data_IF_288017029750
#
_entry.id   IF_288017029750
#
_cell.length_a   1.000
_cell.length_b   1.000
_cell.length_c   1.000
_cell.angle_alpha   90.00
_cell.angle_beta   90.00
_cell.angle_gamma   90.00
#
_symmetry.space_group_name_H-M   'P 1'
#
loop_
_entity.id
_entity.type
_entity.pdbx_description
1 polymer ?
#
# COMPACT_ATOMS: atom_id res chain seq x y z
N UNK A 1 17.62 -29.98 -30.93
CA UNK A 1 18.42 -30.00 -29.64
C UNK A 1 17.79 -28.92 -27.95
N UNK A 2 16.79 -27.95 -28.76
CA UNK A 2 16.14 -27.38 -27.40
C UNK A 2 15.07 -28.07 -27.07
N UNK A 3 14.59 -29.18 -27.85
CA UNK A 3 13.11 -29.88 -27.32
C UNK A 3 13.11 -30.88 -26.52
N UNK A 4 14.51 -31.35 -26.34
CA UNK A 4 14.74 -32.41 -24.98
C UNK A 4 14.81 -32.44 -23.72
N UNK A 5 15.30 -31.07 -23.52
CA UNK A 5 15.33 -30.36 -22.28
C UNK A 5 13.74 -30.10 -21.34
N UNK A 6 12.71 -29.81 -22.46
CA UNK A 6 11.46 -30.00 -22.05
C UNK A 6 10.92 -31.09 -21.53
N UNK A 7 11.05 -31.94 -22.47
CA UNK A 7 10.49 -33.50 -21.91
C UNK A 7 11.25 -34.05 -21.09
N UNK A 8 12.16 -33.79 -20.77
CA UNK A 8 12.63 -34.16 -19.36
C UNK A 8 12.30 -33.78 -18.17
N UNK A 9 11.47 -32.38 -18.18
CA UNK A 9 11.14 -31.43 -17.07
C UNK A 9 9.65 -31.91 -17.12
N UNK A 10 9.01 -32.57 -17.88
CA UNK A 10 7.56 -33.27 -17.77
C UNK A 10 7.68 -34.59 -17.44
N UNK A 11 8.46 -35.38 -17.71
CA UNK A 11 8.49 -37.11 -17.43
C UNK A 11 8.76 -37.13 -15.91
N UNK A 12 9.77 -35.90 -15.13
CA UNK A 12 10.62 -36.15 -13.84
C UNK A 12 9.43 -35.52 -12.95
N UNK A 13 8.16 -35.35 -13.05
CA UNK A 13 7.21 -34.59 -12.47
C UNK A 13 7.48 -33.58 -11.42
N UNK A 14 8.88 -33.01 -11.76
CA UNK A 14 9.78 -31.97 -10.96
C UNK A 14 8.30 -30.81 -11.62
N UNK A 15 7.56 -30.54 -10.92
CA UNK A 15 7.04 -28.82 -10.25
C UNK A 15 8.46 -27.91 -10.26
N UNK A 16 8.50 -27.29 -11.52
CA UNK A 16 9.66 -26.14 -11.13
C UNK A 16 8.38 -24.88 -10.09
N UNK A 17 8.63 -25.72 -9.05
CA UNK A 17 8.27 -24.86 -7.66
C UNK A 17 9.57 -24.18 -7.70
N UNK A 18 9.44 -22.76 -8.38
CA UNK A 18 10.74 -21.37 -7.69
C UNK A 18 10.63 -21.66 -6.48
N UNK A 19 11.05 -21.95 -5.62
CA UNK A 19 11.52 -22.45 -4.46
C UNK A 19 11.62 -20.87 -3.75
N UNK A 20 10.62 -20.29 -2.91
CA UNK A 20 10.26 -19.06 -2.26
C UNK A 20 11.24 -18.84 -1.79
N UNK A 21 12.26 -19.63 -1.74
CA UNK A 21 13.37 -19.92 -0.26
C UNK A 21 14.30 -19.44 -0.97
N UNK A 22 15.07 -18.43 -0.42
CA UNK A 22 17.06 -18.04 -0.89
C UNK A 22 17.56 -19.10 -0.60
N UNK A 23 18.46 -20.07 -1.40
CA UNK A 23 19.18 -20.67 -1.07
C UNK A 23 19.82 -21.27 -2.62
N UNK A 24 21.02 -21.49 -2.64
CA UNK A 24 21.53 -22.23 -3.75
C UNK A 24 20.92 -23.55 -3.73
N UNK A 25 20.84 -24.20 -4.91
CA UNK A 25 20.35 -25.50 -5.32
C UNK A 25 21.59 -26.67 -5.72
N UNK A 26 22.84 -26.13 -5.95
CA UNK A 26 24.19 -26.61 -5.99
C UNK A 26 24.72 -26.47 -4.67
N UNK A 27 25.76 -27.20 -4.38
CA UNK A 27 26.70 -26.96 -3.19
C UNK A 27 27.28 -25.63 -2.88
N UNK A 28 27.46 -25.55 -2.27
CA UNK A 28 28.43 -24.12 -1.73
C UNK A 28 29.59 -23.80 -2.59
N UNK A 29 30.68 -25.10 -2.26
CA UNK A 29 31.40 -25.39 -3.00
C UNK A 29 31.76 -25.69 -4.63
N UNK A 30 30.58 -26.01 -4.77
CA UNK A 30 30.47 -26.30 -6.61
C UNK A 30 30.17 -24.62 -7.52
N UNK A 31 29.37 -23.86 -6.29
CA UNK A 31 28.96 -22.10 -6.90
C UNK A 31 29.88 -21.23 -6.48
N UNK A 32 30.83 -21.49 -5.60
CA UNK A 32 32.60 -20.99 -5.07
C UNK A 32 32.93 -21.28 -6.54
N UNK A 33 33.17 -22.57 -6.90
CA UNK A 33 34.03 -22.91 -7.92
C UNK A 33 34.40 -22.32 -9.05
N UNK A 34 32.89 -21.77 -9.52
CA UNK A 34 32.28 -20.76 -10.56
C UNK A 34 32.02 -19.67 -10.56
N UNK A 35 32.64 -19.02 -9.59
CA UNK A 35 33.08 -16.92 -9.13
C UNK A 35 34.30 -17.11 -9.70
N UNK A 36 34.99 -17.99 -10.00
CA UNK A 36 36.79 -17.19 -10.58
C UNK A 36 36.79 -16.75 -11.80
N UNK A 37 35.34 -17.03 -12.98
CA UNK A 37 35.75 -16.56 -14.41
C UNK A 37 34.50 -16.08 -14.81
N UNK A 38 34.04 -15.09 -14.02
CA UNK A 38 32.66 -14.00 -14.72
C UNK A 38 31.32 -15.07 -14.85
N UNK A 39 31.43 -15.85 -14.08
CA UNK A 39 30.33 -16.97 -14.54
C UNK A 39 29.05 -16.41 -14.47
N UNK A 40 28.88 -15.46 -13.55
CA UNK A 40 27.65 -14.88 -12.97
C UNK A 40 27.02 -13.96 -14.09
N UNK A 41 27.88 -13.26 -15.06
CA UNK A 41 27.95 -12.44 -15.93
C UNK A 41 27.80 -12.72 -16.70
N UNK A 42 28.60 -14.38 -17.58
CA UNK A 42 28.62 -14.18 -18.81
C UNK A 42 28.24 -15.76 -19.06
N UNK A 43 27.93 -16.49 -18.55
CA UNK A 43 27.14 -18.10 -18.54
C UNK A 43 25.76 -17.75 -17.94
N UNK A 44 24.95 -18.10 -19.23
CA UNK A 44 23.64 -16.82 -18.87
C UNK A 44 22.32 -17.13 -18.40
N UNK A 45 22.12 -18.41 -17.85
CA UNK A 45 20.65 -18.60 -16.83
C UNK A 45 20.77 -19.42 -15.62
N UNK A 46 21.34 -20.94 -16.24
CA UNK A 46 21.32 -21.78 -15.38
C UNK A 46 22.05 -21.68 -13.95
N UNK A 47 23.49 -20.67 -13.99
CA UNK A 47 24.06 -20.61 -12.69
C UNK A 47 23.62 -19.28 -11.93
N UNK A 48 22.64 -18.22 -12.51
CA UNK A 48 21.87 -17.67 -11.92
C UNK A 48 20.82 -18.43 -11.25
N UNK A 49 20.29 -19.67 -11.84
CA UNK A 49 19.00 -20.65 -11.19
C UNK A 49 19.65 -21.35 -9.96
N UNK A 50 20.81 -21.47 -10.44
CA UNK A 50 21.30 -22.58 -9.19
C UNK A 50 22.22 -22.28 -8.15
N UNK A 51 22.51 -21.13 -8.65
CA UNK A 51 23.38 -20.55 -7.75
C UNK A 51 22.92 -18.61 -7.38
N UNK A 52 21.56 -18.98 -6.89
CA UNK A 52 21.13 -18.02 -7.02
C UNK A 52 21.61 -16.87 -5.57
N UNK A 53 21.78 -17.68 -4.64
CA UNK A 53 22.43 -16.87 -3.14
C UNK A 53 23.98 -16.57 -3.70
N UNK A 54 24.78 -17.29 -4.36
CA UNK A 54 26.17 -17.33 -4.17
C UNK A 54 26.41 -16.29 -5.52
N UNK A 55 25.33 -15.83 -6.72
CA UNK A 55 25.08 -14.97 -7.43
C UNK A 55 24.73 -13.55 -7.31
N UNK A 56 23.97 -13.43 -6.01
CA UNK A 56 23.44 -12.29 -5.74
C UNK A 56 22.29 -11.87 -6.23
N UNK A 57 21.68 -13.00 -6.89
CA UNK A 57 20.10 -12.97 -7.35
C UNK A 57 19.11 -13.19 -6.43
N UNK A 58 19.28 -13.82 -5.01
CA UNK A 58 18.64 -13.63 -3.77
C UNK A 58 19.25 -13.59 -2.65
N UNK A 59 18.87 -13.18 -1.41
CA UNK A 59 19.77 -13.47 -0.18
C UNK A 59 18.81 -13.01 1.29
N UNK A 60 19.00 -13.68 2.33
CA UNK A 60 18.20 -13.41 3.81
C UNK A 60 18.26 -11.68 4.15
N UNK A 61 17.42 -11.07 3.43
CA UNK A 61 17.37 -10.13 3.42
C UNK A 61 16.47 -9.48 4.65
N UNK A 62 16.99 -9.43 5.85
CA UNK A 62 16.34 -9.42 7.29
C UNK A 62 15.41 -8.25 7.26
N UNK A 63 15.69 -7.14 6.48
CA UNK A 63 14.68 -6.09 6.08
C UNK A 63 13.74 -6.20 5.56
N UNK A 64 13.25 -7.50 4.68
CA UNK A 64 12.05 -7.35 3.72
C UNK A 64 10.82 -7.95 4.94
N UNK A 65 11.22 -8.39 6.24
CA UNK A 65 10.24 -8.42 7.35
C UNK A 65 10.02 -7.83 8.06
N UNK A 66 10.80 -6.62 7.97
CA UNK A 66 10.74 -5.63 9.49
C UNK A 66 9.47 -4.46 8.54
N UNK A 67 9.48 -3.84 9.47
CA UNK A 67 7.56 -2.72 9.80
C UNK A 67 7.80 -1.89 8.13
N UNK A 68 9.11 -1.19 8.14
CA UNK A 68 9.14 -0.53 6.71
C UNK A 68 9.98 -1.29 5.53
N UNK A 69 10.11 -2.30 5.75
CA UNK A 69 11.03 -2.84 4.38
C UNK A 69 12.30 -2.81 4.48
N UNK A 70 13.21 -2.61 3.20
CA UNK A 70 14.27 -2.53 2.77
C UNK A 70 14.58 -0.95 2.42
N UNK A 71 15.67 -0.55 2.51
CA UNK A 71 16.34 0.79 1.99
C UNK A 71 16.38 0.62 0.48
N UNK A 72 16.93 1.72 -0.44
CA UNK A 72 17.16 1.58 -1.59
C UNK A 72 17.87 0.34 -2.40
N UNK A 73 19.23 0.36 -0.99
CA UNK A 73 19.96 -0.74 -1.36
C UNK A 73 19.64 -2.24 -1.62
N UNK A 74 18.38 -2.44 -1.08
CA UNK A 74 17.54 -3.67 -1.00
C UNK A 74 17.77 -4.88 -0.24
N UNK A 75 18.83 -3.86 1.01
CA UNK A 75 19.79 -4.37 1.93
C UNK A 75 19.70 -4.17 3.37
N UNK A 76 19.53 -2.78 3.93
CA UNK A 76 19.55 -1.99 5.04
C UNK A 76 18.10 -2.35 5.90
N UNK A 77 17.66 -2.52 6.41
CA UNK A 77 16.17 -1.68 7.09
C UNK A 77 16.09 -0.61 7.15
N UNK A 78 14.86 -0.08 6.48
CA UNK A 78 14.53 1.19 6.82
C UNK A 78 13.93 1.58 8.09
N UNK A 79 14.29 2.59 9.04
CA UNK A 79 14.42 3.06 10.37
C UNK A 79 12.42 3.50 10.41
N UNK A 80 11.74 3.97 9.69
CA UNK A 80 10.38 4.37 9.66
C UNK A 80 10.11 4.12 8.37
N UNK A 81 8.66 4.59 8.06
CA UNK A 81 7.98 4.76 6.93
C UNK A 81 8.77 5.87 5.33
N UNK A 82 8.79 5.46 4.12
CA UNK A 82 9.00 6.63 3.19
C UNK A 82 11.28 6.55 3.22
N UNK A 83 11.42 5.07 3.77
CA UNK A 83 13.16 5.21 3.74
C UNK A 83 13.82 5.78 4.63
N UNK A 84 12.66 6.03 5.91
CA UNK A 84 13.44 6.80 7.41
C UNK A 84 14.43 6.23 7.60
N UNK A 85 15.53 6.73 7.64
CA UNK A 85 16.87 6.66 8.23
C UNK A 85 17.72 6.09 7.07
N UNK A 86 17.33 5.60 5.48
CA UNK A 86 18.21 4.75 4.89
C UNK A 86 18.73 6.11 4.12
N UNK A 87 20.24 5.45 3.83
CA UNK A 87 21.02 6.38 2.85
C UNK A 87 20.21 7.28 1.35
N UNK A 88 20.22 8.49 1.24
CA UNK A 88 19.55 9.46 0.17
C UNK A 88 20.16 8.26 -1.26
N UNK A 89 19.81 7.75 -1.92
CA UNK A 89 19.74 7.88 -3.28
C UNK A 89 20.57 9.24 -4.19
N UNK A 90 21.77 8.84 -4.07
CA UNK A 90 22.57 9.66 -4.98
C UNK A 90 23.09 9.45 -6.70
N UNK A 91 23.02 10.44 -7.50
CA UNK A 91 23.26 10.34 -8.93
C UNK A 91 24.91 9.86 -9.33
N UNK A 92 25.07 9.76 -10.02
CA UNK A 92 27.12 9.92 -10.80
C UNK A 92 26.58 11.21 -11.46
N UNK A 93 27.35 12.28 -11.76
CA UNK A 93 27.43 13.19 -12.59
C UNK A 93 28.07 12.99 -13.48
N UNK A 94 28.66 11.48 -13.76
CA UNK A 94 29.27 10.93 -15.16
C UNK A 94 28.66 9.58 -15.90
N UNK A 95 28.87 8.97 -16.77
CA UNK A 95 28.32 8.36 -17.21
C UNK A 95 28.37 6.50 -16.24
N UNK A 96 27.56 5.72 -16.75
CA UNK A 96 28.23 4.79 -15.46
C UNK A 96 29.52 3.87 -16.14
N UNK A 97 29.64 3.71 -17.18
CA UNK A 97 30.93 3.23 -17.84
C UNK A 97 32.07 4.27 -17.24
N UNK A 98 32.13 5.46 -17.44
CA UNK A 98 33.09 6.02 -16.72
C UNK A 98 33.20 5.48 -15.08
N UNK A 99 32.12 5.70 -14.20
CA UNK A 99 32.32 5.48 -12.63
C UNK A 99 32.76 4.08 -12.88
N UNK A 100 32.11 2.94 -13.51
CA UNK A 100 32.66 1.85 -13.12
C UNK A 100 34.11 2.04 -13.33
N UNK A 101 34.56 2.20 -14.27
CA UNK A 101 36.41 2.44 -14.19
C UNK A 101 37.20 3.10 -13.37
N UNK A 102 36.41 4.08 -12.49
CA UNK A 102 36.86 4.68 -11.47
C UNK A 102 36.63 3.59 -9.81
N UNK A 103 35.89 3.01 -9.90
CA UNK A 103 35.61 2.63 -8.92
C UNK A 103 36.63 0.62 -9.21
N UNK A 104 36.56 0.26 -10.21
CA UNK A 104 37.36 -0.56 -11.18
C UNK A 104 39.12 -0.06 -10.46
N UNK A 105 39.62 0.97 -10.85
CA UNK A 105 40.73 1.59 -10.76
C UNK A 105 41.33 1.71 -9.08
N UNK A 106 40.56 1.60 -8.33
CA UNK A 106 40.16 1.93 -6.77
C UNK A 106 40.17 2.88 -6.36
N UNK A 107 39.93 3.82 -7.27
CA UNK A 107 40.10 5.62 -7.14
C UNK A 107 38.99 5.93 -6.45
N UNK A 108 38.21 5.27 -5.65
CA UNK A 108 36.91 5.68 -4.94
C UNK A 108 37.55 6.33 -3.57
N UNK A 109 37.09 7.42 -2.84
CA UNK A 109 38.01 7.76 -1.60
C UNK A 109 39.29 7.68 -1.54
N UNK A 110 39.88 7.63 -2.05
CA UNK A 110 41.66 8.49 -2.17
C UNK A 110 41.63 9.94 -2.39
N UNK A 111 42.43 11.01 -1.69
CA UNK A 111 42.32 12.12 -1.22
C UNK A 111 42.80 12.37 -2.84
N UNK A 112 43.72 11.67 -3.83
CA UNK A 112 44.84 12.29 -4.76
C UNK A 112 43.52 11.99 -6.02
N UNK A 113 42.27 11.56 -5.66
CA UNK A 113 41.61 11.26 -6.69
C UNK A 113 39.77 11.71 -6.36
N UNK A 114 40.10 12.43 -5.18
CA UNK A 114 38.72 13.25 -4.92
C UNK A 114 37.69 13.90 -5.27
N UNK A 115 38.60 14.49 -7.00
CA UNK A 115 37.38 14.96 -8.05
C UNK A 115 36.44 13.77 -8.67
N UNK A 116 37.08 12.49 -8.80
CA UNK A 116 36.93 11.39 -9.20
C UNK A 116 35.28 10.77 -8.62
N UNK A 117 35.73 10.92 -7.42
CA UNK A 117 35.19 10.32 -6.27
C UNK A 117 33.32 11.09 -6.29
N UNK A 118 33.70 12.55 -6.12
CA UNK A 118 32.66 13.30 -6.25
C UNK A 118 32.00 13.57 -7.60
N UNK A 119 32.33 13.02 -8.70
CA UNK A 119 31.85 12.60 -9.86
C UNK A 119 30.74 11.51 -10.11
N UNK A 120 31.16 10.53 -8.86
CA UNK A 120 30.80 9.05 -9.24
C UNK A 120 30.05 8.71 -7.41
N UNK A 121 29.87 9.50 -6.70
CA UNK A 121 29.36 9.18 -5.68
C UNK A 121 28.31 8.11 -5.43
N UNK A 122 27.28 7.67 -6.40
CA UNK A 122 26.69 6.39 -6.48
C UNK A 122 27.56 4.95 -6.91
N UNK A 123 27.90 5.31 -7.83
CA UNK A 123 28.83 4.25 -8.31
C UNK A 123 30.40 3.87 -7.69
N UNK A 124 30.57 4.59 -6.58
CA UNK A 124 31.69 4.66 -5.73
C UNK A 124 30.70 4.25 -3.88
N UNK A 125 29.54 4.62 -4.06
CA UNK A 125 28.95 3.89 -2.86
C UNK A 125 29.21 5.41 -1.70
N UNK A 126 29.49 6.73 -2.35
CA UNK A 126 29.87 8.17 -1.43
C UNK A 126 28.76 8.85 -1.86
N UNK A 127 27.70 8.46 -1.23
CA UNK A 127 26.63 9.31 -1.45
C UNK A 127 26.55 9.89 -0.16
N UNK A 128 26.46 11.01 0.15
CA UNK A 128 26.32 12.09 1.22
C UNK A 128 25.09 11.26 2.54
N UNK A 129 25.04 11.11 3.28
CA UNK A 129 23.84 10.85 4.36
C UNK A 129 22.84 12.45 4.31
N UNK A 130 22.01 12.03 4.98
CA UNK A 130 20.78 12.79 4.69
C UNK A 130 20.82 13.38 6.63
N UNK A 131 21.72 13.81 6.99
CA UNK A 131 21.89 14.02 8.30
C UNK A 131 22.51 16.23 8.38
N UNK A 132 21.67 16.15 9.53
CA UNK A 132 22.32 17.84 10.18
C UNK A 132 23.83 17.68 10.57
N UNK A 133 24.62 18.77 10.22
CA UNK A 133 25.97 18.85 10.81
C UNK A 133 26.18 19.42 12.22
N UNK A 134 24.66 20.03 12.41
CA UNK A 134 24.90 20.52 14.07
C UNK A 134 23.55 20.64 14.33
N UNK A 135 23.42 19.01 15.38
CA UNK A 135 21.60 18.19 15.12
C UNK A 135 20.26 19.67 16.13
N UNK A 136 21.66 20.02 17.19
CA UNK A 136 20.69 20.68 17.87
C UNK A 136 19.86 22.26 17.44
N UNK A 137 20.94 22.90 17.03
CA UNK A 137 20.21 23.82 16.70
C UNK A 137 19.16 23.84 15.09
N UNK A 138 20.03 22.85 14.06
CA UNK A 138 18.77 22.68 12.84
C UNK A 138 17.56 22.99 13.00
N UNK A 139 16.63 22.18 13.89
CA UNK A 139 15.24 22.26 14.27
C UNK A 139 14.80 23.61 14.47
N UNK A 140 15.43 24.48 15.09
CA UNK A 140 15.06 25.73 15.74
C UNK A 140 15.50 26.78 14.79
N UNK A 141 16.38 26.45 13.38
CA UNK A 141 16.40 27.46 12.05
C UNK A 141 15.13 26.54 11.10
N UNK A 142 15.26 25.61 11.19
CA UNK A 142 13.94 25.37 10.49
C UNK A 142 12.52 25.88 11.06
N UNK A 143 12.31 25.96 12.35
CA UNK A 143 11.08 26.42 12.96
C UNK A 143 10.79 28.08 12.54
N UNK A 144 12.01 28.75 12.28
CA UNK A 144 12.02 29.88 12.09
C UNK A 144 11.80 30.96 11.28
N UNK A 145 12.21 29.54 10.06
CA UNK A 145 12.06 29.91 8.93
C UNK A 145 13.41 29.97 7.81
N UNK A 146 14.78 29.93 8.77
CA UNK A 146 15.99 30.59 8.91
C UNK A 146 16.72 29.80 7.32
N UNK A 147 15.94 28.94 7.13
CA UNK A 147 16.90 27.99 5.85
C UNK A 147 16.70 28.93 4.32
N UNK A 148 15.89 29.48 4.35
CA UNK A 148 15.87 30.38 2.86
C UNK A 148 16.26 31.58 2.86
N UNK A 149 16.63 31.85 3.92
CA UNK A 149 17.72 33.46 4.40
C UNK A 149 19.09 33.05 4.37
N UNK A 150 19.67 32.16 4.69
CA UNK A 150 21.22 32.31 4.88
C UNK A 150 21.49 31.04 3.83
N UNK A 151 21.47 31.11 2.47
CA UNK A 151 21.45 29.61 1.15
C UNK A 151 22.67 29.04 1.18
N UNK A 152 23.74 29.15 2.10
CA UNK A 152 25.33 28.75 1.98
C UNK A 152 25.53 27.82 3.43
N UNK A 153 25.33 28.53 4.31
CA UNK A 153 26.30 27.74 5.63
C UNK A 153 25.00 26.81 6.46
N UNK A 154 23.80 27.51 7.20
CA UNK A 154 22.84 27.14 7.50
C UNK A 154 22.11 25.72 6.68
N UNK A 155 21.53 26.22 5.49
CA UNK A 155 20.86 25.18 4.36
C UNK A 155 22.15 24.00 4.36
N UNK A 156 23.41 24.14 3.88
CA UNK A 156 23.89 23.09 4.15
C UNK A 156 24.51 21.86 5.19
N UNK A 157 24.46 22.77 6.03
CA UNK A 157 24.78 21.91 7.44
C UNK A 157 23.57 21.83 8.24
N UNK A 158 22.35 22.02 8.11
CA UNK A 158 21.02 21.68 8.30
C UNK A 158 20.25 20.52 7.24
N UNK A 159 21.09 19.87 6.83
CA UNK A 159 19.90 19.90 5.37
C UNK A 159 19.04 18.59 5.18
N UNK A 160 18.76 18.00 6.54
CA UNK A 160 17.98 17.65 7.18
C UNK A 160 16.91 18.19 7.89
N UNK A 161 17.06 18.88 8.46
CA UNK A 161 16.03 19.84 9.27
C UNK A 161 15.71 21.05 8.13
N UNK A 162 15.98 21.36 7.33
CA UNK A 162 15.89 22.11 5.95
C UNK A 162 15.04 21.44 4.89
N UNK A 163 14.91 20.34 5.06
CA UNK A 163 14.59 19.58 4.19
C UNK A 163 15.19 19.30 2.52
N UNK A 164 16.69 20.26 2.90
CA UNK A 164 17.26 19.71 1.70
C UNK A 164 17.83 18.80 1.00
N UNK A 165 17.99 17.99 2.04
CA UNK A 165 17.72 16.27 1.83
C UNK A 165 16.97 15.61 2.29
N UNK A 166 16.88 14.06 2.10
CA UNK A 166 15.62 13.23 2.64
C UNK A 166 14.48 13.09 2.04
N UNK A 167 13.87 12.57 2.01
CA UNK A 167 12.57 11.88 1.53
C UNK A 167 11.67 12.68 1.72
N UNK A 168 11.20 13.63 0.51
CA UNK A 168 10.35 14.49 0.73
C UNK A 168 8.81 14.36 0.62
N UNK A 169 8.34 14.71 2.02
CA UNK A 169 6.60 14.09 2.27
C UNK A 169 5.78 14.54 0.80
N UNK A 170 5.88 13.41 0.44
CA UNK A 170 4.76 13.36 -0.49
C UNK A 170 3.75 13.90 -0.49
N UNK A 171 3.00 14.17 0.63
CA UNK A 171 2.18 15.36 0.35
C UNK A 171 2.29 17.07 0.63
N UNK A 172 3.67 17.32 1.17
CA UNK A 172 4.33 18.36 0.76
C UNK A 172 3.81 19.44 -0.46
N UNK A 173 2.75 20.18 -0.39
CA UNK A 173 2.20 20.95 -1.30
C UNK A 173 1.54 20.23 -2.04
N UNK A 174 0.88 19.11 -1.61
CA UNK A 174 -0.65 17.99 -1.98
C UNK A 174 -2.08 18.95 -1.72
N UNK A 175 -2.43 19.91 -2.45
CA UNK A 175 -3.55 19.91 -2.02
C UNK A 175 -4.88 19.45 -2.50
N UNK A 176 -5.70 19.05 -1.35
CA UNK A 176 -6.79 18.62 -1.54
C UNK A 176 -8.26 19.34 -1.49
N UNK A 177 -8.64 19.35 -2.38
CA UNK A 177 -10.16 19.99 -2.55
C UNK A 177 -11.10 19.58 -1.62
N UNK A 178 -11.35 18.09 -1.55
CA UNK A 178 -12.59 17.84 -0.59
C UNK A 178 -12.76 18.28 0.90
N UNK A 179 -13.35 18.58 1.38
CA UNK A 179 -13.33 19.08 2.31
C UNK A 179 -13.82 18.04 3.70
N UNK A 180 -12.96 18.43 4.50
CA UNK A 180 -12.55 17.13 5.73
C UNK A 180 -11.59 16.20 4.79
N UNK A 181 -10.75 16.15 3.65
CA UNK A 181 -9.72 15.44 3.20
C UNK A 181 -8.57 15.86 4.02
N UNK A 182 -7.38 15.13 4.03
CA UNK A 182 -6.02 15.44 3.80
C UNK A 182 -4.66 14.84 3.42
N UNK A 183 -3.87 15.12 2.68
CA UNK A 183 -2.95 14.01 2.21
C UNK A 183 -2.72 13.16 3.12
N UNK A 184 -2.73 12.10 2.53
CA UNK A 184 -1.91 10.92 3.04
C UNK A 184 -1.21 10.49 1.90
N UNK A 185 -0.45 8.83 2.18
CA UNK A 185 0.34 8.34 1.46
C UNK A 185 -0.18 6.62 1.12
N UNK A 186 -0.02 6.06 0.53
CA UNK A 186 -0.07 4.81 0.34
C UNK A 186 1.22 3.69 0.38
N UNK A 187 1.12 2.67 0.47
CA UNK A 187 2.00 1.27 0.69
C UNK A 187 2.87 2.02 -0.56
N UNK A 188 3.13 2.27 -1.24
CA UNK A 188 4.18 2.57 -2.66
C UNK A 188 4.52 4.25 -2.51
N UNK A 189 4.17 4.75 -0.97
CA UNK A 189 4.66 6.42 -1.44
C UNK A 189 3.71 7.11 -1.64
N UNK A 190 3.07 6.83 -2.89
CA UNK A 190 2.12 8.25 -3.93
C UNK A 190 0.85 9.11 -2.54
N UNK A 191 1.13 10.17 -3.13
CA UNK A 191 0.34 10.74 -2.07
C UNK A 191 -1.24 10.91 -2.81
N UNK A 192 -2.26 10.56 -1.73
CA UNK A 192 -3.75 10.42 -2.30
C UNK A 192 -4.55 11.68 -1.18
N UNK A 193 -5.77 12.07 -1.19
CA UNK A 193 -6.40 12.41 -0.16
C UNK A 193 -7.10 11.31 0.56
N UNK A 194 -6.92 11.58 1.67
CA UNK A 194 -7.68 10.46 2.42
C UNK A 194 -8.27 11.39 3.52
N UNK A 195 -9.23 10.45 4.22
CA UNK A 195 -9.57 10.75 5.57
C UNK A 195 -8.80 10.23 6.82
N UNK A 196 -8.69 10.99 7.62
CA UNK A 196 -7.88 10.99 9.12
C UNK A 196 -9.12 10.74 9.80
N UNK A 197 -9.65 9.74 10.20
CA UNK A 197 -10.72 9.40 11.65
C UNK A 197 -9.48 9.23 12.64
N UNK A 198 -9.78 10.37 13.45
CA UNK A 198 -9.56 9.87 15.02
C UNK A 198 -10.35 8.48 15.53
N UNK A 199 -9.94 7.05 15.63
CA UNK A 199 -10.91 6.60 16.41
C UNK A 199 -10.52 6.46 17.74
N UNK A 200 -10.90 6.10 19.03
CA UNK A 200 -10.57 5.58 19.89
C UNK A 200 -10.79 4.06 20.04
N UNK A 201 -9.53 3.08 20.97
CA UNK A 201 -9.42 2.47 21.12
C UNK A 201 -10.94 1.26 21.19
N UNK A 202 -11.61 2.18 21.45
CA UNK A 202 -13.55 1.26 21.79
C UNK A 202 -13.82 1.34 21.14
N UNK A 203 -13.95 2.35 19.87
CA UNK A 203 -14.77 2.50 18.72
C UNK A 203 -15.11 1.55 18.06
N UNK A 204 -13.38 0.50 17.60
CA UNK A 204 -13.42 -0.30 16.79
C UNK A 204 -14.46 -1.77 17.43
N UNK A 205 -14.71 -2.01 18.45
CA UNK A 205 -15.48 -2.98 19.09
C UNK A 205 -16.49 -2.88 19.91
N UNK A 206 -17.20 -1.72 19.29
CA UNK A 206 -18.59 -1.00 19.56
C UNK A 206 -19.68 -1.99 18.51
N UNK A 207 -19.48 -3.02 18.13
CA UNK A 207 -20.41 -3.72 17.26
C UNK A 207 -21.06 -2.58 16.39
N UNK A 208 -22.25 -3.75 15.04
CA UNK A 208 -22.39 -2.75 13.82
C UNK A 208 -23.67 -1.69 14.93
N UNK A 209 -23.72 -0.52 14.24
CA UNK A 209 -24.54 0.51 14.46
C UNK A 209 -25.11 1.11 13.51
N UNK A 210 -26.27 1.39 13.29
CA UNK A 210 -27.17 1.99 12.78
C UNK A 210 -27.13 3.88 12.22
N UNK A 211 -26.60 4.59 11.27
CA UNK A 211 -26.61 6.13 11.09
C UNK A 211 -28.10 6.75 10.46
N UNK A 212 -27.69 7.78 10.99
CA UNK A 212 -29.46 8.59 10.73
C UNK A 212 -29.64 8.88 9.20
N UNK A 213 -28.96 8.09 8.38
CA UNK A 213 -28.63 8.10 7.04
C UNK A 213 -29.13 6.57 7.15
N UNK A 214 -29.82 5.66 8.01
CA UNK A 214 -30.90 4.70 7.87
C UNK A 214 -29.62 3.30 7.26
N UNK A 215 -28.32 3.34 7.20
CA UNK A 215 -27.64 3.04 6.95
C UNK A 215 -26.92 2.36 8.45
N UNK A 216 -26.40 0.54 7.75
CA UNK A 216 -25.94 0.19 8.45
C UNK A 216 -24.40 -0.11 8.65
N UNK A 217 -23.42 -0.09 10.05
CA UNK A 217 -21.99 0.54 9.84
C UNK A 217 -21.40 -0.99 10.54
N UNK A 218 -20.20 -1.55 10.66
CA UNK A 218 -19.75 -2.68 10.55
C UNK A 218 -19.58 -1.97 12.38
N UNK A 219 -18.52 -1.00 12.44
CA UNK A 219 -18.74 -0.17 13.72
C UNK A 219 -18.64 0.98 13.66
N UNK A 220 -18.33 1.99 15.04
CA UNK A 220 -19.03 3.59 14.96
C UNK A 220 -17.61 4.07 14.49
N UNK A 221 -16.35 3.31 14.32
CA UNK A 221 -14.80 4.20 13.78
C UNK A 221 -15.20 4.09 12.06
N UNK A 222 -15.76 2.72 11.59
CA UNK A 222 -16.45 3.03 10.30
C UNK A 222 -17.58 3.91 9.59
N UNK A 223 -18.71 4.41 10.73
CA UNK A 223 -19.44 5.35 10.48
C UNK A 223 -18.80 6.62 10.52
N UNK A 224 -17.86 6.94 11.36
CA UNK A 224 -16.95 8.10 11.47
C UNK A 224 -16.24 8.37 10.14
N UNK A 225 -15.67 7.18 9.29
CA UNK A 225 -15.13 7.42 8.26
C UNK A 225 -16.26 7.41 7.31
N UNK A 226 -16.96 7.16 7.36
CA UNK A 226 -17.84 7.91 5.97
C UNK A 226 -18.83 9.33 6.28
N UNK A 227 -18.63 9.60 7.43
CA UNK A 227 -18.89 11.08 7.85
C UNK A 227 -18.47 12.09 7.13
N UNK A 228 -16.91 11.61 6.77
CA UNK A 228 -15.80 12.22 6.22
C UNK A 228 -15.56 12.62 4.84
N UNK A 229 -16.18 11.41 4.10
CA UNK A 229 -16.76 10.80 2.99
C UNK A 229 -18.02 11.91 2.14
N UNK A 230 -18.50 12.01 3.01
CA UNK A 230 -20.35 12.40 2.98
C UNK A 230 -20.34 13.31 4.04
N UNK A 231 -21.03 14.61 3.96
CA UNK A 231 -20.65 15.60 5.48
C UNK A 231 -22.26 15.01 6.34
N UNK A 232 -22.27 15.07 7.16
CA UNK A 232 -23.80 14.98 8.20
C UNK A 232 -24.44 13.72 8.27
N UNK A 233 -23.67 12.57 8.38
CA UNK A 233 -24.64 10.99 8.65
C UNK A 233 -23.73 10.74 9.82
N UNK A 234 -23.09 11.41 10.33
CA UNK A 234 -22.46 12.07 11.87
C UNK A 234 -22.79 11.17 12.86
N UNK A 235 -23.74 10.94 13.26
CA UNK A 235 -24.23 10.46 14.65
C UNK A 235 -25.26 9.16 14.17
N UNK A 236 -24.90 8.41 15.21
CA UNK A 236 -25.53 7.06 15.35
C UNK A 236 -27.02 7.39 15.68
N UNK A 237 -27.78 6.52 15.54
CA UNK A 237 -29.18 6.63 15.51
C UNK A 237 -29.51 5.75 16.56
N UNK A 238 -28.80 4.56 16.45
CA UNK A 238 -29.33 3.32 17.75
C UNK A 238 -27.70 2.17 17.26
N UNK A 239 -27.44 1.82 17.94
CA UNK A 239 -26.87 0.68 18.23
C UNK A 239 -27.10 -0.36 17.99
N UNK A 240 -26.42 -1.17 17.08
CA UNK A 240 -26.74 -2.40 16.24
C UNK A 240 -27.85 -2.60 14.86
N UNK A 241 -28.92 -2.87 14.28
CA UNK A 241 -29.44 -3.31 13.11
C UNK A 241 -30.22 -1.59 12.91
N UNK A 242 -30.35 -1.19 11.52
CA UNK A 242 -31.39 -0.19 11.46
C UNK A 242 -32.57 -0.52 11.80
N UNK A 243 -33.48 0.43 12.20
CA UNK A 243 -35.08 -0.25 12.66
C UNK A 243 -35.50 -0.25 11.23
N UNK A 244 -36.00 -2.18 10.67
CA UNK A 244 -36.86 -2.12 9.83
C UNK A 244 -37.94 -1.32 9.77
N UNK A 245 -38.06 -0.19 8.71
CA UNK A 245 -39.13 0.06 8.19
C UNK A 245 -40.49 -1.13 8.73
N UNK A 246 -41.41 -0.67 9.21
CA UNK A 246 -42.54 -1.87 9.36
C UNK A 246 -43.43 -0.98 8.61
N UNK A 247 -43.06 -1.39 7.32
CA UNK A 247 -43.95 -1.08 6.37
C UNK A 247 -45.11 -1.94 6.27
N UNK A 248 -46.15 -1.63 7.28
CA UNK A 248 -47.08 -2.45 6.62
C UNK A 248 -47.59 -2.91 5.71
N UNK A 249 -47.34 -4.50 5.37
CA UNK A 249 -47.25 -5.10 4.10
C UNK A 249 -48.64 -4.04 3.31
N UNK A 250 -48.19 -3.55 2.25
CA UNK A 250 -49.60 -2.87 1.64
C UNK A 250 -50.70 -3.79 1.03
N UNK A 251 -51.87 -3.51 1.50
CA UNK A 251 -52.85 -4.41 1.69
C UNK A 251 -52.94 -3.98 0.08
N UNK A 252 -52.73 -5.30 -0.55
CA UNK A 252 -52.83 -4.72 -2.43
C UNK A 252 -53.40 -6.41 -2.53
N UNK A 253 -54.33 -6.64 -3.33
CA UNK A 253 -54.25 -8.05 -4.31
C UNK A 253 -53.84 -8.69 -4.53
N UNK A 254 -53.23 -9.91 -4.96
CA UNK A 254 -52.66 -10.43 -5.52
C UNK A 254 -52.88 -11.32 -6.33
N UNK A 255 -54.24 -11.19 -7.29
CA UNK A 255 -54.78 -11.86 -8.09
C UNK A 255 -54.87 -10.13 -9.28
N UNK A 256 -55.17 -9.88 -10.39
CA UNK A 256 -55.89 -9.01 -11.51
C UNK A 256 -56.70 -7.99 -10.79
N UNK A 257 -57.19 -6.62 -10.89
CA UNK A 257 -58.30 -6.12 -10.74
C UNK A 257 -59.50 -6.76 -11.06
N UNK A 258 -59.51 -7.14 -12.09
CA UNK A 258 -60.83 -7.65 -12.87
C UNK A 258 -61.08 -8.79 -11.87
N UNK A 259 -60.14 -9.93 -11.17
CA UNK A 259 -60.32 -11.17 -11.11
C UNK A 259 -60.71 -10.99 -9.96
N UNK A 260 -60.23 -9.59 -8.85
CA UNK A 260 -61.05 -9.84 -7.29
C UNK A 260 -62.04 -8.64 -7.64
N UNK A 261 -62.09 -7.74 -8.55
CA UNK A 261 -63.73 -6.78 -8.48
C UNK A 261 -64.24 -8.29 -9.02
N UNK A 262 -64.50 -9.37 -9.68
CA UNK A 262 -65.59 -10.33 -9.71
C UNK A 262 -66.08 -10.82 -8.90
N UNK A 263 -64.89 -11.02 -8.05
CA UNK A 263 -65.31 -12.04 -6.66
C UNK A 263 -66.17 -10.93 -5.99
N UNK A 264 -65.58 -9.54 -6.01
CA UNK A 264 -66.88 -8.62 -4.95
C UNK A 264 -67.66 -8.58 -5.28
N UNK A 265 -67.86 -8.53 -6.54
CA UNK A 265 -69.48 -8.02 -7.10
C UNK A 265 -70.17 -9.25 -7.48
N UNK A 266 -70.02 -10.64 -7.15
CA UNK A 266 -70.62 -11.49 -7.37
C UNK A 266 -71.04 -12.10 -5.91
N UNK A 267 -70.07 -11.32 -4.82
CA UNK A 267 -70.99 -11.58 -3.11
C UNK A 267 -70.13 -12.70 -2.40
N UNK A 268 -68.72 -13.31 -3.04
CA UNK A 268 -68.12 -14.34 -2.75
C UNK A 268 -66.77 -14.17 -1.34
N UNK A 269 -67.11 -12.49 -1.12
CA UNK A 269 -66.34 -12.09 -0.06
C UNK A 269 -66.38 -12.73 1.56
N UNK A 270 -67.37 -13.19 1.74
CA UNK A 270 -67.77 -13.75 2.79
C UNK A 270 -67.99 -15.48 2.67
N UNK A 271 -68.21 -16.08 1.44
CA UNK A 271 -68.09 -17.73 1.42
C UNK A 271 -67.17 -18.31 2.18
N UNK A 272 -67.17 -18.86 3.17
CA UNK A 272 -66.46 -19.89 3.69
C UNK A 272 -65.43 -20.85 3.07
N UNK A 273 -65.70 -21.82 2.40
CA UNK A 273 -65.39 -22.78 0.88
C UNK A 273 -64.27 -21.79 -0.08
N UNK A 274 -64.47 -20.29 -0.31
CA UNK A 274 -63.99 -19.20 -0.89
C UNK A 274 -62.69 -18.58 0.06
N UNK A 275 -62.51 -19.01 0.68
CA UNK A 275 -61.60 -18.09 1.88
C UNK A 275 -60.05 -17.80 0.97
N UNK A 276 -59.68 -19.30 0.40
CA UNK A 276 -58.49 -19.19 -0.23
C UNK A 276 -58.50 -18.25 -1.33
N UNK A 277 -59.43 -17.97 -2.34
CA UNK A 277 -59.68 -16.78 -3.08
C UNK A 277 -59.80 -15.35 -2.59
N UNK A 278 -60.32 -15.16 -1.34
CA UNK A 278 -60.63 -14.47 -0.29
C UNK A 278 -59.35 -13.35 0.58
N UNK A 279 -58.41 -14.40 0.41
CA UNK A 279 -57.01 -13.70 0.96
C UNK A 279 -56.18 -13.61 -0.25
N UNK A 280 -56.58 -13.98 -1.25
CA UNK A 280 -55.95 -13.88 -2.39
C UNK A 280 -56.56 -12.28 -3.25
N UNK A 281 -57.68 -11.72 -2.49
CA UNK A 281 -58.31 -10.41 -2.98
C UNK A 281 -58.25 -9.25 -2.04
N UNK A 282 -57.59 -9.30 -0.54
CA UNK A 282 -57.99 -8.76 0.31
C UNK A 282 -58.87 -7.66 0.38
N UNK A 283 -57.73 -6.63 -0.70
CA UNK A 283 -58.07 -5.33 -1.20
C UNK A 283 -59.53 -4.81 -1.41
N UNK A 284 -59.58 -5.91 -2.70
CA UNK A 284 -61.20 -5.84 -3.04
C UNK A 284 -61.97 -6.60 -2.30
N UNK A 285 -61.94 -7.24 -1.02
CA UNK A 285 -63.04 -7.85 -0.48
C UNK A 285 -63.00 -7.44 0.96
N UNK A 286 -62.41 -5.97 1.01
CA UNK A 286 -62.18 -5.24 2.39
C UNK A 286 -62.03 -6.44 3.55
N UNK A 287 -60.86 -7.26 3.89
CA UNK A 287 -60.26 -7.74 4.42
C UNK A 287 -59.01 -7.42 5.35
N UNK A 288 -58.66 -6.26 4.75
CA UNK A 288 -58.18 -4.82 5.12
C UNK A 288 -58.84 -4.17 5.05
#
# INVERSE_FOLDING_TARGET
MEWCLLLFAFLVGLNLVISRECKDLLNAYRCTLMQNHDACTKRRFLVRIFCRKHCGVCGDVKCRSTRYGCCHDGKTPAKGPYFQGCKEPCQDERSSYFCQSIVRAGFCGKPRFKQFSNLCLNSCRMCRPCEDSASTECPFFARRGRCDTDKSKTYNRCRKSCHVCGVKDPCQGFICTKPNTRCRVDHLGVPYCGCRVHCDPGDHFTGTVCGRDGKEYKNKCRLLHSNCEIPNIAKIQNYGKCPSLNIKEPCIDQRSRYFCQSIARAGFCNKRHLQKTVDMCKHSCKKC
#
